data_IF_877348046470
#
_entry.id   IF_877348046470
#
_cell.length_a   1.000
_cell.length_b   1.000
_cell.length_c   1.000
_cell.angle_alpha   90.00
_cell.angle_beta   90.00
_cell.angle_gamma   90.00
#
_symmetry.space_group_name_H-M   'P 1'
#
loop_
_entity.id
_entity.type
_entity.pdbx_description
1 polymer ?
#
# COMPACT_ATOMS: atom_id res chain seq x y z
N UNK A 1 20.19 -18.31 -2.15
CA UNK A 1 18.46 -18.60 -1.37
C UNK A 1 18.32 -16.76 -1.03
N UNK A 2 17.04 -16.35 -1.43
CA UNK A 2 16.85 -15.27 -1.15
C UNK A 2 16.07 -15.14 0.32
N UNK A 3 15.71 -14.45 1.26
CA UNK A 3 14.64 -14.47 1.69
C UNK A 3 13.54 -13.90 2.01
N UNK A 4 12.22 -14.39 2.47
CA UNK A 4 10.90 -13.88 2.45
C UNK A 4 10.94 -12.49 2.39
N UNK A 5 11.90 -11.86 3.83
CA UNK A 5 11.78 -10.54 3.51
C UNK A 5 12.47 -9.80 2.31
N UNK A 6 13.59 -10.17 1.86
CA UNK A 6 14.09 -9.68 0.81
C UNK A 6 13.29 -9.53 -0.76
N UNK A 7 12.61 -11.03 -0.74
CA UNK A 7 11.23 -10.49 -2.17
C UNK A 7 10.16 -10.07 -1.97
N UNK A 8 10.33 -9.47 -0.19
CA UNK A 8 8.87 -9.03 -0.31
C UNK A 8 9.11 -7.71 -0.25
N UNK A 9 10.40 -7.18 0.15
CA UNK A 9 11.54 -5.99 -0.01
C UNK A 9 11.53 -5.34 -0.84
N UNK A 10 11.68 -6.12 -1.94
CA UNK A 10 12.26 -5.97 -3.55
C UNK A 10 10.96 -5.88 -4.47
N UNK A 11 9.90 -6.12 -4.29
CA UNK A 11 8.49 -7.08 -4.90
C UNK A 11 7.76 -5.75 -4.28
N UNK A 12 7.82 -4.89 -2.88
CA UNK A 12 6.91 -3.81 -2.82
C UNK A 12 8.22 -2.32 -3.38
N UNK A 13 9.20 -2.39 -3.60
CA UNK A 13 10.10 -1.46 -4.33
C UNK A 13 9.70 -1.26 -5.67
N UNK A 14 9.64 -2.41 -6.32
CA UNK A 14 8.72 -2.32 -7.83
C UNK A 14 7.55 -2.03 -8.37
N UNK A 15 6.71 -2.24 -6.93
CA UNK A 15 5.42 -1.52 -7.04
C UNK A 15 5.41 -0.06 -7.06
N UNK A 16 6.28 0.84 -6.32
CA UNK A 16 6.30 1.89 -5.91
C UNK A 16 7.12 3.00 -6.90
N UNK A 17 7.69 2.00 -7.97
CA UNK A 17 8.51 2.48 -8.87
C UNK A 17 7.62 2.24 -9.89
N UNK A 18 6.84 1.46 -10.44
CA UNK A 18 5.72 1.57 -11.19
C UNK A 18 4.50 2.50 -11.39
N UNK A 19 4.56 2.89 -10.08
CA UNK A 19 3.57 4.08 -9.79
C UNK A 19 4.18 5.05 -9.75
N UNK A 20 5.08 5.55 -9.53
CA UNK A 20 6.08 6.38 -10.21
C UNK A 20 6.34 6.80 -11.53
N UNK A 21 5.85 5.04 -12.28
CA UNK A 21 6.34 5.66 -13.85
C UNK A 21 5.02 5.95 -14.46
N UNK A 22 3.98 5.33 -13.58
CA UNK A 22 2.39 6.10 -13.86
C UNK A 22 2.80 7.31 -14.12
N UNK A 23 2.50 7.74 -12.88
CA UNK A 23 2.10 9.32 -12.67
C UNK A 23 3.06 10.00 -13.63
N UNK A 24 4.52 9.60 -13.57
CA UNK A 24 4.99 10.40 -14.99
C UNK A 24 4.62 10.12 -16.27
N UNK A 25 3.63 9.20 -16.87
CA UNK A 25 2.92 9.04 -18.00
C UNK A 25 1.65 9.97 -18.03
N UNK A 26 1.11 10.45 -16.64
CA UNK A 26 0.14 10.78 -16.18
C UNK A 26 -1.64 9.47 -16.18
N UNK A 27 -0.83 8.39 -15.91
CA UNK A 27 -1.90 7.27 -15.98
C UNK A 27 -2.72 7.20 -14.23
N UNK A 28 -3.22 8.27 -14.42
CA UNK A 28 -3.75 7.92 -12.62
C UNK A 28 -4.67 6.64 -12.41
N UNK A 29 -5.25 6.16 -13.00
CA UNK A 29 -5.71 4.87 -12.50
C UNK A 29 -4.42 3.94 -11.69
N UNK A 30 -3.30 3.97 -12.99
CA UNK A 30 -2.47 2.37 -13.16
C UNK A 30 -1.62 3.24 -11.66
N UNK A 31 -1.01 4.69 -11.52
CA UNK A 31 -1.16 4.75 -10.43
C UNK A 31 -1.45 4.55 -8.89
N UNK A 32 -2.77 4.58 -9.08
CA UNK A 32 -3.26 3.92 -7.51
C UNK A 32 -3.25 2.56 -7.78
N UNK A 33 -3.67 1.99 -8.61
CA UNK A 33 -3.13 0.58 -8.76
C UNK A 33 -1.99 0.19 -8.23
N UNK A 34 -0.77 0.11 -8.59
CA UNK A 34 -0.02 0.16 -8.10
C UNK A 34 0.17 0.67 -6.45
N UNK A 35 -0.34 1.74 -6.26
CA UNK A 35 0.26 1.97 -4.66
C UNK A 35 -0.78 1.06 -3.80
N UNK A 36 -1.91 0.81 -4.47
CA UNK A 36 -2.89 -0.19 -3.61
C UNK A 36 -2.08 -1.48 -3.05
N UNK A 37 -1.22 -1.84 -4.42
CA UNK A 37 -0.61 -3.16 -4.89
C UNK A 37 0.51 -3.11 -2.89
N UNK A 38 1.24 -1.74 -3.55
CA UNK A 38 2.01 -2.15 -2.50
C UNK A 38 1.97 -1.59 -1.38
N UNK A 39 0.40 -1.28 -0.97
CA UNK A 39 0.45 -1.06 0.57
C UNK A 39 0.05 -2.38 1.09
N UNK A 40 -0.84 -3.59 0.03
CA UNK A 40 -1.12 -5.37 0.86
C UNK A 40 0.73 -5.43 0.86
N UNK A 41 1.12 -5.36 0.05
CA UNK A 41 2.72 -5.89 -0.06
C UNK A 41 2.97 -5.75 1.28
N UNK A 42 2.86 -4.15 1.87
CA UNK A 42 4.18 -3.76 2.93
C UNK A 42 3.61 -3.66 4.65
N UNK A 43 1.69 -4.74 4.16
CA UNK A 43 1.25 -4.77 5.71
C UNK A 43 1.84 -5.65 6.61
N UNK A 44 2.85 -6.23 6.13
CA UNK A 44 4.02 -7.10 7.05
C UNK A 44 4.37 -5.79 7.64
N UNK A 45 5.39 -4.71 6.97
CA UNK A 45 6.13 -3.70 7.44
C UNK A 45 6.02 -2.78 7.87
N UNK A 46 6.08 -2.49 9.06
CA UNK A 46 5.76 -1.49 9.30
C UNK A 46 5.94 -0.05 8.89
N UNK A 47 7.52 0.27 8.75
CA UNK A 47 7.65 1.64 8.31
C UNK A 47 7.39 1.62 6.78
N UNK A 48 7.62 0.37 6.22
CA UNK A 48 7.05 0.61 4.32
C UNK A 48 5.52 0.97 4.45
N UNK A 49 4.95 0.30 5.03
CA UNK A 49 3.29 0.13 5.26
C UNK A 49 2.64 1.89 5.30
N UNK A 50 4.24 2.91 6.59
CA UNK A 50 4.04 3.62 6.93
C UNK A 50 4.30 4.95 5.37
N UNK A 51 5.58 4.27 4.94
CA UNK A 51 5.99 5.06 3.53
C UNK A 51 4.64 5.19 2.60
N UNK A 52 4.23 4.04 2.52
CA UNK A 52 3.09 3.07 1.44
C UNK A 52 1.70 5.16 1.86
N UNK A 53 1.02 4.59 3.09
CA UNK A 53 0.14 5.71 2.98
C UNK A 53 1.00 7.23 3.39
N UNK A 54 1.83 7.29 3.11
CA UNK A 54 2.79 8.81 2.76
C UNK A 54 2.42 9.07 1.48
N UNK A 55 2.98 8.19 0.65
CA UNK A 55 2.72 8.03 -0.97
C UNK A 55 1.13 8.36 -1.51
N UNK A 56 0.50 7.70 -0.76
CA UNK A 56 -1.06 7.57 -0.96
C UNK A 56 -1.79 8.85 -0.82
N UNK A 57 -1.09 9.48 0.50
CA UNK A 57 -1.77 11.05 0.80
C UNK A 57 -0.95 12.11 -0.26
N UNK A 58 0.06 11.58 -0.98
CA UNK A 58 1.00 12.65 -1.94
C UNK A 58 -0.10 12.30 -3.17
N UNK A 59 -0.71 11.46 -3.26
CA UNK A 59 -1.58 11.04 -4.87
C UNK A 59 -2.67 11.52 -4.64
N UNK A 60 -3.45 11.74 -3.10
CA UNK A 60 -4.80 12.31 -2.91
C UNK A 60 -4.05 14.05 -2.90
N UNK A 61 -3.36 14.24 -2.34
CA UNK A 61 -2.90 15.97 -2.67
C UNK A 61 -2.76 16.43 -3.92
N UNK A 62 -2.19 15.76 -5.02
CA UNK A 62 -1.63 15.67 -6.52
C UNK A 62 -3.48 16.09 -7.07
N UNK A 63 -3.96 15.29 -6.47
CA UNK A 63 -6.00 14.36 -7.44
C UNK A 63 -6.65 15.96 -6.54
N UNK A 64 -6.04 16.96 -5.34
CA UNK A 64 -7.12 17.38 -4.71
C UNK A 64 -8.50 16.77 -4.37
N UNK A 65 -8.00 14.97 -3.35
CA UNK A 65 -9.12 14.20 -3.17
C UNK A 65 -9.13 14.49 -2.38
N UNK A 66 -10.59 15.20 -1.41
CA UNK A 66 -10.35 15.52 -0.05
C UNK A 66 -10.58 14.66 0.58
N UNK A 67 -11.05 13.06 0.00
CA UNK A 67 -11.69 11.59 0.73
C UNK A 67 -10.19 11.23 1.39
N UNK A 68 -9.58 11.18 0.26
CA UNK A 68 -8.46 10.48 0.28
C UNK A 68 -7.38 11.10 1.25
N UNK A 69 -7.20 12.62 0.88
CA UNK A 69 -6.63 13.44 1.78
C UNK A 69 -6.88 13.13 3.35
N UNK A 70 -7.82 12.90 3.93
CA UNK A 70 -8.46 12.73 5.24
C UNK A 70 -8.50 11.30 5.63
N UNK A 71 -8.73 10.49 4.81
CA UNK A 71 -8.71 9.11 4.81
C UNK A 71 -7.22 8.18 5.18
N UNK A 72 -6.09 9.35 4.64
CA UNK A 72 -5.33 9.01 4.89
C UNK A 72 -4.18 9.63 5.88
N UNK A 73 -4.63 10.34 6.02
CA UNK A 73 -4.07 11.71 7.64
C UNK A 73 -5.21 10.03 8.72
N UNK A 74 -6.18 10.09 8.40
CA UNK A 74 -6.36 8.95 9.37
C UNK A 74 -6.01 7.92 9.73
N UNK A 75 -5.46 7.23 8.32
CA UNK A 75 -4.76 5.94 8.44
C UNK A 75 -3.09 5.96 9.02
N UNK A 76 -2.26 7.26 8.83
CA UNK A 76 -1.23 7.42 9.34
C UNK A 76 -1.23 7.30 10.71
N UNK A 77 -2.14 7.76 11.45
CA UNK A 77 -2.45 8.39 12.85
C UNK A 77 -2.92 7.31 13.17
N UNK A 78 -4.07 6.44 12.80
CA UNK A 78 -4.51 5.42 13.32
C UNK A 78 -4.02 3.61 13.47
N UNK A 79 -3.65 3.61 11.72
CA UNK A 79 -3.47 2.17 11.09
C UNK A 79 -1.81 1.93 11.07
N UNK A 80 -1.61 2.57 11.51
CA UNK A 80 0.20 2.75 11.21
C UNK A 80 0.63 2.01 12.80
N UNK A 81 0.14 2.50 13.92
CA UNK A 81 0.46 1.60 15.10
C UNK A 81 -0.12 -0.09 15.56
N UNK A 82 -1.17 -0.33 14.30
CA UNK A 82 -1.91 -1.03 14.48
C UNK A 82 -0.94 -2.21 13.51
N UNK A 83 -0.11 -2.11 12.68
CA UNK A 83 1.24 -2.63 11.80
C UNK A 83 1.95 -3.14 12.77
N UNK A 84 2.74 -2.05 13.85
CA UNK A 84 3.63 -2.52 14.84
C UNK A 84 3.31 -3.26 15.71
N UNK A 85 1.88 -3.58 16.10
CA UNK A 85 0.94 -5.23 16.93
C UNK A 85 0.87 -6.10 16.24
N UNK A 86 0.58 -6.08 14.79
CA UNK A 86 0.38 -7.12 13.86
C UNK A 86 -1.24 -7.16 13.56
N UNK A 87 -1.83 -6.21 13.94
CA UNK A 87 -3.14 -6.42 14.07
C UNK A 87 -3.51 -4.91 13.10
N UNK A 88 -3.89 -5.70 11.83
CA UNK A 88 -4.14 -4.57 10.71
C UNK A 88 -5.09 -5.89 9.07
N UNK A 89 -5.87 -5.11 8.64
CA UNK A 89 -6.97 -5.97 7.41
C UNK A 89 -6.44 -6.46 6.52
N UNK A 90 -5.82 -7.53 6.99
CA UNK A 90 -5.22 -8.50 5.73
C UNK A 90 -5.52 -7.96 4.51
N UNK A 91 -4.77 -7.90 3.57
CA UNK A 91 -5.06 -7.58 1.68
C UNK A 91 -5.99 -6.04 1.93
N UNK A 92 -6.21 -5.47 2.64
CA UNK A 92 -7.21 -4.14 2.45
C UNK A 92 -6.17 -3.13 1.40
N UNK A 93 -6.74 -2.60 0.60
CA UNK A 93 -5.68 -1.54 -0.52
C UNK A 93 -5.27 -0.90 0.40
N UNK A 94 -6.20 -0.09 1.30
CA UNK A 94 -5.08 1.11 2.17
C UNK A 94 -6.10 2.38 1.78
N UNK A 95 -6.46 2.37 0.49
CA UNK A 95 -7.45 3.59 -0.46
C UNK A 95 -8.63 3.90 0.33
N UNK A 96 -8.82 5.11 0.69
CA UNK A 96 -10.40 6.29 1.32
C UNK A 96 -11.68 5.87 1.12
N UNK A 97 -11.38 5.12 -0.07
CA UNK A 97 -12.42 4.17 -1.01
C UNK A 97 -13.31 3.39 -0.06
N UNK A 98 -12.67 2.73 0.42
CA UNK A 98 -13.10 1.36 1.58
C UNK A 98 -12.41 1.32 2.94
N UNK A 99 -13.06 0.82 3.76
CA UNK A 99 -13.13 0.56 5.34
C UNK A 99 -11.78 0.59 5.81
N UNK A 100 -11.38 1.52 6.26
CA UNK A 100 -10.25 1.16 7.28
C UNK A 100 -9.79 -0.22 7.74
N UNK A 101 -10.84 -0.60 8.23
CA UNK A 101 -11.03 -1.96 9.28
C UNK A 101 -11.18 -3.23 8.25
N UNK A 102 -11.33 -3.03 6.81
CA UNK A 102 -12.39 -4.08 6.24
C UNK A 102 -10.71 -5.03 5.53
N UNK A 103 -11.00 -6.20 5.95
CA UNK A 103 -9.78 -7.48 5.50
C UNK A 103 -10.52 -7.69 3.99
N UNK A 104 -9.46 -7.47 2.66
CA UNK A 104 -10.17 -7.95 1.33
C UNK A 104 -9.54 -8.73 0.84
N UNK A 105 -9.41 -9.58 -0.74
CA UNK A 105 -9.10 -10.68 -1.15
C UNK A 105 -7.54 -9.99 -1.93
N UNK A 106 -6.39 -11.38 -1.63
CA UNK A 106 -5.29 -10.41 -2.16
C UNK A 106 -4.88 -11.09 -3.73
N UNK A 107 -4.50 -9.79 -4.26
CA UNK A 107 -4.58 -10.69 -5.92
C UNK A 107 -3.45 -12.02 -5.75
N UNK A 108 -3.37 -13.02 -6.44
CA UNK A 108 -2.63 -14.52 -6.45
C UNK A 108 -1.43 -14.22 -6.65
N UNK A 109 -0.98 -13.08 -7.58
CA UNK A 109 0.82 -12.95 -7.48
C UNK A 109 1.19 -12.20 -6.22
N UNK A 110 0.55 -11.18 -5.76
CA UNK A 110 1.03 -10.36 -3.86
C UNK A 110 0.51 -12.07 -3.16
N UNK A 111 -0.05 -12.66 -3.72
CA UNK A 111 -0.22 -13.82 -2.01
C UNK A 111 0.78 -14.51 -2.14
N UNK A 112 1.60 -14.98 -3.65
CA UNK A 112 2.51 -15.74 -3.39
C UNK A 112 3.85 -15.14 -3.15
N UNK A 113 4.09 -13.89 -3.04
CA UNK A 113 5.01 -13.46 -2.44
C UNK A 113 5.01 -13.39 -0.66
N UNK A 114 3.72 -12.56 -0.42
CA UNK A 114 3.27 -12.63 0.60
C UNK A 114 3.70 -14.33 1.61
N UNK A 115 3.21 -15.26 0.97
CA UNK A 115 3.17 -16.51 1.59
C UNK A 115 5.41 -17.15 1.69
N UNK A 116 5.96 -16.41 0.52
CA UNK A 116 7.04 -16.64 0.35
C UNK A 116 6.83 -18.15 -0.31
N UNK A 117 8.42 -18.91 -0.03
CA UNK A 117 8.58 -20.01 -0.97
C UNK A 117 8.33 -20.88 -0.10
#
# INVERSE_FOLDING_TARGET
>A
MRSKHTELTERWAKERSEARAARRRGDVEDELRHLERAHVLSQPMAGRHVRTHVAMLGYGLRRRDRREIIGQLVRLVVAAPGTWTGRYPVGNTGGANVSALKPMPIPDDLQAVLNGP
#
